data_IF_425693057583
#
_entry.id   IF_425693057583
#
_cell.length_a   1.000
_cell.length_b   1.000
_cell.length_c   1.000
_cell.angle_alpha   90.00
_cell.angle_beta   90.00
_cell.angle_gamma   90.00
#
_symmetry.space_group_name_H-M   'P 1'
#
loop_
_entity.id
_entity.type
_entity.pdbx_description
1 polymer ?
#
# COMPACT_ATOMS: atom_id res chain seq x y z
N UNK A 1 -16.54 -1.23 -10.09
CA UNK A 1 -15.78 -0.23 -8.90
C UNK A 1 -15.12 -1.29 -7.73
N UNK A 2 -14.42 -0.97 -6.83
CA UNK A 2 -13.83 -1.46 -6.28
C UNK A 2 -14.30 -0.87 -4.73
N UNK A 3 -15.52 -1.73 -4.14
CA UNK A 3 -16.12 -1.35 -3.07
C UNK A 3 -15.07 -0.99 -1.74
N UNK A 4 -14.91 -0.09 -1.20
CA UNK A 4 -13.61 -0.40 0.38
C UNK A 4 -14.46 0.03 1.54
N UNK A 5 -14.19 -1.23 2.45
CA UNK A 5 -14.35 -0.70 3.63
C UNK A 5 -13.77 0.55 4.60
N UNK A 6 -14.43 0.94 5.79
CA UNK A 6 -14.13 1.72 6.63
C UNK A 6 -12.95 1.16 7.35
N UNK A 7 -12.05 1.54 7.30
CA UNK A 7 -10.68 1.38 8.37
C UNK A 7 -10.22 2.32 9.13
N UNK A 8 -10.74 2.60 10.53
CA UNK A 8 -10.29 3.08 11.74
C UNK A 8 -8.56 3.33 11.61
N UNK A 9 -8.26 4.78 12.61
CA UNK A 9 -6.89 4.33 12.01
C UNK A 9 -5.75 4.95 11.42
N UNK A 10 -6.41 4.58 10.31
CA UNK A 10 -5.33 5.34 8.95
C UNK A 10 -4.71 6.46 8.96
N UNK A 11 -3.77 6.87 9.11
CA UNK A 11 -3.07 7.81 9.04
C UNK A 11 -3.33 8.80 7.59
N UNK A 12 -3.30 10.09 7.46
CA UNK A 12 -3.05 10.65 6.05
C UNK A 12 -2.30 9.98 5.11
N UNK A 13 -2.52 10.03 3.95
CA UNK A 13 -1.40 9.28 2.85
C UNK A 13 -1.02 10.46 2.28
N UNK A 14 -1.73 11.67 1.72
CA UNK A 14 -1.37 12.65 1.72
C UNK A 14 -0.04 13.55 1.77
N UNK A 15 1.22 12.48 1.75
CA UNK A 15 2.46 13.22 2.26
C UNK A 15 2.88 13.07 0.91
N UNK A 16 2.99 14.34 0.01
CA UNK A 16 3.80 14.87 -0.88
C UNK A 16 3.27 15.43 -2.16
N UNK A 17 3.71 16.32 -3.21
CA UNK A 17 3.67 16.87 -4.42
C UNK A 17 3.23 15.37 -5.75
N UNK A 18 2.56 15.99 -6.56
CA UNK A 18 2.49 14.83 -7.74
C UNK A 18 3.37 13.73 -8.38
N UNK A 19 3.54 12.72 -8.57
CA UNK A 19 4.24 12.12 -9.17
C UNK A 19 4.24 10.72 -9.90
N UNK A 20 5.51 10.31 -10.49
CA UNK A 20 4.97 8.89 -11.15
C UNK A 20 5.42 7.84 -10.16
N UNK A 21 4.38 6.53 -10.03
CA UNK A 21 4.59 5.90 -8.55
C UNK A 21 5.90 4.88 -9.39
N UNK A 22 6.76 4.50 -8.26
CA UNK A 22 8.21 3.96 -8.52
C UNK A 22 8.04 2.41 -7.75
N UNK A 23 9.11 1.56 -7.94
CA UNK A 23 8.90 0.13 -7.27
C UNK A 23 10.20 0.77 -6.06
N UNK A 24 9.75 0.56 -5.15
CA UNK A 24 10.10 0.51 -3.69
C UNK A 24 10.72 2.17 -3.27
N UNK A 25 9.73 3.13 -3.63
CA UNK A 25 8.91 4.35 -3.15
C UNK A 25 8.33 4.31 -2.29
N UNK A 26 8.48 4.65 -0.70
CA UNK A 26 7.58 4.66 -0.10
C UNK A 26 6.77 5.53 0.22
N UNK A 27 5.88 6.52 -0.97
CA UNK A 27 5.29 6.96 -1.24
C UNK A 27 4.19 6.55 -1.89
N UNK A 28 4.75 6.02 -3.10
CA UNK A 28 4.28 4.89 -4.06
C UNK A 28 3.65 3.96 -2.69
N UNK A 29 4.49 3.13 -2.07
CA UNK A 29 3.65 2.36 -1.08
C UNK A 29 3.12 2.71 -0.23
N UNK A 30 3.04 3.56 0.26
CA UNK A 30 2.17 4.08 1.26
C UNK A 30 0.40 3.87 0.96
N UNK A 31 0.50 4.65 -0.15
CA UNK A 31 -0.54 5.26 -1.04
C UNK A 31 -1.09 3.34 -0.86
N UNK A 32 -0.61 2.50 -2.07
CA UNK A 32 -0.91 0.75 -2.28
C UNK A 32 -1.67 0.30 -0.90
N UNK A 33 -0.35 0.37 0.40
CA UNK A 33 -0.91 -0.47 1.33
C UNK A 33 -2.23 0.42 2.01
N UNK A 34 -2.11 1.63 1.78
CA UNK A 34 -3.26 2.65 2.75
C UNK A 34 -4.46 1.96 1.88
N UNK A 35 -4.86 2.13 0.71
CA UNK A 35 -5.74 1.14 -0.04
C UNK A 35 -6.02 -0.31 0.19
N UNK A 36 -5.50 -1.14 0.15
CA UNK A 36 -5.31 -2.54 0.66
C UNK A 36 -5.71 -2.59 1.82
N UNK A 37 -5.65 -1.44 2.80
CA UNK A 37 -6.08 -1.33 4.07
C UNK A 37 -7.86 -1.20 4.20
N UNK A 38 -7.90 -1.21 3.21
CA UNK A 38 -9.90 -0.65 2.87
C UNK A 38 -9.99 -1.81 1.75
N UNK A 39 -9.52 -2.80 1.16
CA UNK A 39 -10.41 -3.59 0.59
C UNK A 39 -11.13 -4.59 0.99
N UNK A 40 -11.92 -4.90 0.43
CA UNK A 40 -12.61 -6.16 0.78
C UNK A 40 -12.03 -7.64 1.92
N UNK A 41 -12.42 -8.35 2.89
CA UNK A 41 -11.78 -9.51 3.35
C UNK A 41 -12.42 -10.59 3.04
N UNK A 42 -11.32 -11.76 3.05
CA UNK A 42 -11.94 -13.18 2.55
C UNK A 42 -11.55 -13.48 1.05
N UNK A 43 -12.00 -12.58 0.11
CA UNK A 43 -11.95 -12.38 -0.96
C UNK A 43 -11.16 -11.90 -1.67
N UNK A 44 -11.06 -12.64 -3.12
CA UNK A 44 -9.46 -12.38 -4.16
C UNK A 44 -10.07 -10.91 -4.42
N UNK A 45 -8.99 -10.32 -4.16
CA UNK A 45 -9.25 -8.66 -4.87
C UNK A 45 -8.16 -8.33 -6.47
N UNK A 46 -9.11 -8.18 -7.16
CA UNK A 46 -7.53 -8.77 -8.88
C UNK A 46 -6.39 -7.06 -8.61
N UNK A 47 -5.72 -6.95 -9.15
CA UNK A 47 -4.82 -5.73 -8.81
C UNK A 47 -4.76 -5.42 -10.36
N UNK A 48 -5.53 -5.33 -10.78
CA UNK A 48 -6.00 -4.55 -12.08
C UNK A 48 -6.56 -3.56 -11.25
N UNK A 49 -7.82 -4.02 -10.62
CA UNK A 49 -9.00 -3.26 -10.15
C UNK A 49 -8.64 -2.19 -8.72
N UNK A 50 -7.54 -3.01 -8.03
CA UNK A 50 -6.71 -1.85 -7.13
C UNK A 50 -5.86 -0.89 -7.82
N UNK A 51 -5.15 -1.16 -9.60
CA UNK A 51 -4.48 0.10 -9.96
C UNK A 51 -5.26 0.86 -10.32
N UNK A 52 -6.61 0.50 -11.11
CA UNK A 52 -7.68 1.15 -11.53
C UNK A 52 -8.50 2.25 -10.15
N UNK A 53 -8.45 1.71 -9.27
CA UNK A 53 -8.82 2.63 -8.43
C UNK A 53 -7.83 3.21 -7.29
N UNK A 54 -6.51 2.87 -7.59
CA UNK A 54 -5.53 3.94 -7.19
C UNK A 54 -5.41 5.26 -8.28
N UNK A 55 -5.27 5.14 -9.22
CA UNK A 55 -5.50 5.71 -10.46
C UNK A 55 -6.63 6.69 -10.27
N UNK A 56 -7.73 6.63 -9.78
CA UNK A 56 -9.06 7.39 -9.96
C UNK A 56 -8.80 7.99 -8.38
N UNK A 57 -8.30 7.70 -7.13
CA UNK A 57 -7.84 8.49 -6.02
C UNK A 57 -6.72 9.45 -6.01
N UNK A 58 -6.44 9.10 -6.65
CA UNK A 58 -4.97 9.86 -6.84
C UNK A 58 -4.47 10.43 -8.06
N UNK A 59 -5.75 11.14 -8.55
CA UNK A 59 -4.90 11.86 -10.18
C UNK A 59 -3.79 12.56 -9.78
N UNK A 60 -3.22 13.20 -9.53
CA UNK A 60 -1.99 13.61 -9.29
C UNK A 60 -0.46 12.73 -9.44
N UNK A 61 -1.17 11.50 -9.43
CA UNK A 61 -0.57 10.16 -9.31
C UNK A 61 -0.58 9.17 -10.97
N UNK A 62 0.33 8.53 -11.42
CA UNK A 62 0.29 7.43 -11.76
C UNK A 62 0.87 5.76 -11.93
N UNK A 63 0.12 4.82 -11.44
CA UNK A 63 0.63 3.85 -10.86
C UNK A 63 0.51 2.65 -11.99
N UNK A 64 0.98 1.63 -11.60
CA UNK A 64 1.17 0.70 -12.78
C UNK A 64 1.04 -0.60 -12.13
N UNK A 65 0.65 -1.81 -12.71
CA UNK A 65 0.75 -3.09 -12.16
C UNK A 65 2.15 -3.52 -11.30
N UNK A 66 2.88 -3.56 -11.87
CA UNK A 66 4.58 -3.95 -11.18
C UNK A 66 4.78 -3.09 -9.83
N UNK A 67 4.33 -2.11 -9.82
CA UNK A 67 4.24 -1.22 -8.73
C UNK A 67 3.66 -1.88 -7.40
N UNK A 68 2.51 -2.17 -7.61
CA UNK A 68 1.05 -2.73 -7.18
C UNK A 68 1.47 -4.34 -7.02
N UNK A 69 1.82 -5.09 -7.63
CA UNK A 69 2.29 -6.53 -7.36
C UNK A 69 3.33 -6.74 -6.63
N UNK A 70 4.33 -5.54 -6.73
CA UNK A 70 5.63 -5.47 -5.67
C UNK A 70 5.27 -4.72 -4.19
N UNK A 71 4.55 -3.70 -4.02
CA UNK A 71 3.31 -3.50 -2.97
C UNK A 71 3.23 -5.16 -2.31
N UNK A 72 2.53 -5.47 -2.29
CA UNK A 72 1.31 -6.73 -2.38
C UNK A 72 2.74 -7.64 -1.63
N UNK A 73 3.48 -8.43 -2.57
CA UNK A 73 4.53 -8.83 -1.35
C UNK A 73 5.32 -8.91 -0.74
N UNK A 74 5.80 -7.43 -0.59
CA UNK A 74 5.81 -6.99 0.39
C UNK A 74 5.63 -6.88 1.43
N UNK A 75 3.85 -6.33 1.88
CA UNK A 75 3.26 -6.77 2.41
C UNK A 75 2.81 -8.05 3.19
N UNK A 76 2.89 -9.25 2.10
CA UNK A 76 2.57 -10.50 2.17
C UNK A 76 4.11 -11.02 2.88
N UNK A 77 5.20 -10.49 2.67
CA UNK A 77 6.55 -10.95 3.61
C UNK A 77 6.62 -10.26 4.89
N UNK A 78 6.08 -9.07 5.04
CA UNK A 78 6.33 -8.10 6.31
C UNK A 78 5.09 -9.51 7.29
N UNK A 79 3.91 -9.51 6.95
CA UNK A 79 2.76 -10.59 7.29
C UNK A 79 3.90 -11.81 7.65
N UNK A 80 4.65 -12.69 6.58
CA UNK A 80 4.93 -13.55 7.18
C UNK A 80 6.29 -13.34 8.33
N UNK A 81 6.86 -12.49 7.98
CA UNK A 81 7.95 -12.47 9.14
C UNK A 81 7.26 -11.83 10.28
N UNK A 82 5.81 -11.15 10.86
CA UNK A 82 5.70 -11.32 12.14
C UNK A 82 4.46 -12.32 12.45
N UNK A 83 4.18 -13.25 11.88
CA UNK A 83 2.94 -13.99 12.07
C UNK A 83 3.36 -15.54 11.35
N UNK A 84 4.82 -15.69 11.03
CA UNK A 84 5.76 -16.82 10.70
C UNK A 84 4.43 -17.70 9.62
N UNK A 85 3.66 -17.13 8.67
CA UNK A 85 2.32 -17.30 7.65
C UNK A 85 2.66 -16.94 6.41
N UNK A 86 1.80 -16.99 5.84
CA UNK A 86 1.53 -15.96 4.98
C UNK A 86 -0.26 -15.93 4.46
N UNK A 87 -0.90 -16.88 5.30
CA UNK A 87 -2.29 -16.64 5.64
C UNK A 87 -2.99 -15.63 5.57
N UNK A 88 -2.17 -14.78 5.95
CA UNK A 88 -2.64 -13.18 6.12
C UNK A 88 -2.81 -12.41 4.89
N UNK A 89 -2.12 -12.92 3.96
CA UNK A 89 -1.86 -11.84 2.64
C UNK A 89 -1.44 -12.83 1.77
N UNK A 90 -2.87 -12.98 0.88
CA UNK A 90 -2.54 -14.23 -0.23
C UNK A 90 -2.22 -13.45 -1.36
N UNK A 91 -1.55 -14.04 -2.24
CA UNK A 91 -1.00 -13.70 -3.52
C UNK A 91 -1.45 -14.65 -4.44
N UNK A 92 -1.93 -14.44 -5.12
CA UNK A 92 -2.43 -15.85 -6.53
C UNK A 92 -2.92 -14.80 -7.78
N UNK A 93 -3.93 -16.08 -8.76
CA UNK A 93 -3.79 -15.55 -9.94
C UNK A 93 -5.17 -16.10 -10.15
N UNK A 94 -5.72 -15.34 -11.29
CA UNK A 94 -7.44 -15.54 -11.59
C UNK A 94 -6.75 -15.69 -13.54
N UNK A 95 -7.83 -16.30 -14.04
CA UNK A 95 -7.91 -16.29 -15.56
C UNK A 95 -7.66 -14.42 -16.19
N UNK A 96 -7.81 -13.56 -15.66
CA UNK A 96 -7.59 -12.34 -15.57
C UNK A 96 -6.69 -11.53 -15.17
N UNK A 97 -5.60 -12.47 -14.17
CA UNK A 97 -4.74 -11.83 -13.70
C UNK A 97 -4.34 -11.86 -12.40
N UNK A 98 -3.25 -11.70 -11.79
CA UNK A 98 -2.63 -11.58 -10.83
C UNK A 98 -3.85 -10.52 -9.52
N UNK A 99 -3.72 -11.64 -8.40
CA UNK A 99 -4.96 -10.98 -7.42
C UNK A 99 -4.35 -11.41 -5.98
N UNK A 100 -4.93 -10.70 -4.95
CA UNK A 100 -4.31 -10.38 -3.81
C UNK A 100 -5.99 -10.77 -2.54
N UNK A 101 -5.93 -11.73 -1.94
CA UNK A 101 -6.96 -12.02 -0.86
C UNK A 101 -6.22 -11.57 0.44
N UNK A 102 -6.81 -10.37 1.03
CA UNK A 102 -6.51 -10.13 2.48
C UNK A 102 -7.37 -11.11 3.43
N UNK A 103 -7.22 -11.67 4.73
CA UNK A 103 -7.57 -12.66 5.25
C UNK A 103 -8.67 -11.52 5.94
N UNK A 104 -9.84 -12.64 6.53
CA UNK A 104 -10.95 -11.91 7.36
C UNK A 104 -10.90 -12.26 8.97
N UNK A 105 -9.99 -11.30 9.44
CA UNK A 105 -9.30 -11.92 11.08
C UNK A 105 -9.33 -10.59 11.15
N UNK A 106 -9.22 -10.46 13.32
CA UNK A 106 -9.57 -9.61 13.71
C UNK A 106 -8.05 -9.19 13.76
N UNK A 107 -7.07 -9.89 13.38
CA UNK A 107 -5.35 -9.20 13.87
C UNK A 107 -4.97 -8.89 12.43
N UNK A 108 -5.82 -8.53 11.36
CA UNK A 108 -5.36 -8.25 10.11
C UNK A 108 -5.30 -6.25 10.13
N UNK A 109 -6.47 -5.94 10.76
CA UNK A 109 -6.89 -4.46 10.84
C UNK A 109 -6.01 -3.67 11.66
N UNK A 110 -5.51 -4.01 12.80
CA UNK A 110 -4.57 -3.34 13.77
C UNK A 110 -3.46 -3.44 13.00
N UNK A 111 -2.92 -4.69 12.75
CA UNK A 111 -1.65 -4.94 11.57
C UNK A 111 -1.19 -4.34 10.70
N UNK A 112 -2.29 -4.03 9.59
CA UNK A 112 -2.39 -3.25 7.98
C UNK A 112 -1.85 -1.66 8.61
N UNK A 113 -2.75 -1.26 9.68
CA UNK A 113 -2.89 0.14 9.89
C UNK A 113 -1.41 0.51 10.17
N UNK A 114 -0.74 -0.49 11.57
CA UNK A 114 0.57 -0.26 11.26
C UNK A 114 1.93 -0.36 10.73
N UNK A 115 1.60 -1.40 9.27
CA UNK A 115 2.47 -1.07 8.31
C UNK A 115 2.32 0.18 7.79
N UNK A 116 0.67 1.16 7.92
CA UNK A 116 0.73 2.13 7.13
C UNK A 116 1.26 3.43 8.13
N UNK A 117 1.47 3.15 9.29
CA UNK A 117 1.78 3.92 9.76
C UNK A 117 3.76 4.27 9.97
N UNK A 118 3.96 2.90 9.75
CA UNK A 118 5.56 2.37 9.33
C UNK A 118 6.14 3.12 7.80
N UNK A 119 4.85 3.29 6.96
CA UNK A 119 5.42 3.86 5.65
C UNK A 119 5.65 5.18 5.71
N UNK A 120 4.64 5.87 6.61
CA UNK A 120 4.04 6.97 6.48
C UNK A 120 5.78 7.75 7.38
N UNK A 121 5.68 6.85 8.62
CA UNK A 121 7.09 7.64 9.07
C UNK A 121 8.12 8.11 8.14
N UNK A 122 8.41 6.70 7.25
CA UNK A 122 9.63 6.53 6.23
C UNK A 122 9.29 7.49 5.09
N UNK A 123 8.46 7.70 4.97
CA UNK A 123 8.09 9.40 3.91
C UNK A 123 8.19 10.79 4.52
N UNK A 124 7.93 10.73 5.96
CA UNK A 124 8.59 11.75 6.49
C UNK A 124 9.87 11.92 6.80
N UNK A 125 10.62 10.95 6.97
CA UNK A 125 11.63 10.42 7.45
C UNK A 125 12.74 11.46 5.86
N UNK A 126 12.11 10.98 4.68
CA UNK A 126 12.64 11.22 3.71
C UNK A 126 12.20 12.57 3.13
N UNK A 127 11.00 12.98 3.54
CA UNK A 127 10.76 14.63 3.41
C UNK A 127 11.94 15.44 4.42
N UNK A 128 11.84 15.03 5.48
CA UNK A 128 12.94 15.88 6.40
C UNK A 128 14.29 15.55 5.60
N UNK A 129 14.73 14.87 5.53
CA UNK A 129 16.21 14.89 5.06
C UNK A 129 16.25 15.78 3.63
N UNK A 130 15.40 15.71 2.47
CA UNK A 130 15.92 16.21 1.70
C UNK A 130 15.54 17.92 1.46
N UNK A 131 14.72 18.61 3.24
CA UNK A 131 14.66 19.68 2.75
C UNK A 131 16.32 20.11 3.91
N UNK A 132 16.68 19.26 4.84
CA UNK A 132 18.28 19.56 5.28
C UNK A 132 19.26 19.51 3.88
N UNK A 133 18.71 18.86 2.86
CA UNK A 133 19.99 18.69 1.61
C UNK A 133 19.46 20.03 1.37
N UNK A 134 18.44 20.74 0.97
CA UNK A 134 18.10 21.78 -0.29
C UNK A 134 18.49 22.97 1.05
N UNK A 135 18.17 22.68 2.23
CA UNK A 135 18.73 23.77 3.11
C UNK A 135 20.08 23.93 3.32
N UNK A 136 20.82 22.90 3.05
CA UNK A 136 22.26 23.16 3.07
C UNK A 136 22.85 24.17 1.61
N UNK A 137 22.40 23.83 1.02
CA UNK A 137 22.64 25.22 -0.27
C UNK A 137 23.53 26.27 0.17
N UNK A 138 25.09 26.08 -0.15
CA UNK A 138 26.17 27.23 0.60
C UNK A 138 25.94 28.65 -0.31
#
# INVERSE_FOLDING_TARGET
>A
MLTLRDTPGLPDPHLLPPQVAEVGDPFAELRVVHLLARIPRGVPVRLRDIVDRLNAEHVDWSFTRPVVATAVLQLQANWAADYRTTEGILVGDDAAGGTVRIEDSSRVDPWIVRQVERLADDCRQRLRAFAVEEGAIP
#
